data_IF_083581421596
#
_entry.id   IF_083581421596
#
_cell.length_a   1.000
_cell.length_b   1.000
_cell.length_c   1.000
_cell.angle_alpha   90.00
_cell.angle_beta   90.00
_cell.angle_gamma   90.00
#
_symmetry.space_group_name_H-M   'P 1'
#
loop_
_entity.id
_entity.type
_entity.pdbx_description
1 polymer ?
2 non-polymer ?
3 water ?
#
# COMPACT_ATOMS: atom_id res chain seq x y z
N UNK A 10 17.32 14.71 -8.34
CA UNK A 10 16.44 15.32 -9.41
C UNK A 10 15.36 14.34 -9.85
N UNK A 11 15.77 13.11 -10.14
CA UNK A 11 14.95 12.14 -10.89
C UNK A 11 13.92 11.56 -9.93
N UNK A 12 12.69 11.47 -10.43
CA UNK A 12 11.63 10.77 -9.70
C UNK A 12 11.62 9.30 -10.09
N UNK A 13 11.70 8.42 -9.08
CA UNK A 13 11.62 6.95 -9.22
C UNK A 13 10.18 6.48 -9.15
N UNK A 14 9.75 5.81 -10.22
CA UNK A 14 8.44 5.13 -10.24
C UNK A 14 8.68 3.73 -9.73
N UNK A 15 8.40 3.52 -8.45
CA UNK A 15 8.81 2.30 -7.71
C UNK A 15 7.99 1.12 -8.20
N UNK A 16 8.63 -0.02 -8.18
CA UNK A 16 7.98 -1.32 -8.41
C UNK A 16 7.83 -2.01 -7.04
N UNK A 17 6.68 -1.89 -6.42
CA UNK A 17 6.47 -2.35 -5.01
C UNK A 17 5.99 -3.81 -5.02
N UNK A 18 6.69 -4.64 -4.27
CA UNK A 18 6.32 -6.03 -3.96
C UNK A 18 6.24 -6.14 -2.44
N UNK A 19 5.22 -6.81 -1.94
CA UNK A 19 5.03 -6.93 -0.48
C UNK A 19 6.03 -7.90 0.14
N UNK A 20 6.28 -7.64 1.42
CA UNK A 20 7.14 -8.52 2.27
C UNK A 20 6.23 -9.41 3.09
N UNK A 21 6.10 -10.72 2.75
CA UNK A 21 5.18 -11.58 3.47
C UNK A 21 5.52 -11.75 4.96
N UNK A 22 6.77 -11.51 5.34
CA UNK A 22 7.19 -11.73 6.75
C UNK A 22 6.65 -10.63 7.66
N UNK A 23 6.16 -9.52 7.08
CA UNK A 23 5.55 -8.42 7.86
C UNK A 23 4.03 -8.57 7.96
N UNK A 24 3.42 -9.39 7.11
CA UNK A 24 1.96 -9.35 6.91
C UNK A 24 1.23 -9.96 8.11
N UNK A 25 0.24 -9.25 8.64
CA UNK A 25 -0.67 -9.82 9.66
C UNK A 25 -1.17 -11.17 9.18
N UNK A 26 -1.30 -12.16 10.10
CA UNK A 26 -1.66 -13.50 9.64
C UNK A 26 -2.98 -13.64 8.88
N UNK A 27 -3.91 -12.72 8.98
CA UNK A 27 -5.21 -12.85 8.30
C UNK A 27 -5.10 -12.27 6.86
N UNK A 28 -3.96 -11.69 6.51
CA UNK A 28 -3.79 -11.18 5.13
C UNK A 28 -3.37 -12.31 4.22
N UNK A 29 -4.02 -12.37 3.08
CA UNK A 29 -3.68 -13.32 2.01
C UNK A 29 -3.08 -12.52 0.84
N UNK A 30 -1.84 -12.81 0.54
CA UNK A 30 -1.09 -12.14 -0.56
C UNK A 30 -1.25 -12.96 -1.81
N UNK A 31 -1.33 -12.28 -2.93
CA UNK A 31 -1.29 -12.96 -4.24
C UNK A 31 0.04 -13.70 -4.38
N UNK A 32 0.13 -14.64 -5.33
CA UNK A 32 1.38 -15.37 -5.56
C UNK A 32 2.51 -14.39 -5.92
N UNK A 33 2.21 -13.34 -6.68
CA UNK A 33 3.22 -12.36 -7.09
C UNK A 33 3.46 -11.28 -6.00
N UNK A 34 2.74 -11.34 -4.88
CA UNK A 34 2.96 -10.44 -3.71
C UNK A 34 2.71 -8.98 -4.12
N UNK A 35 1.87 -8.74 -5.13
CA UNK A 35 1.55 -7.37 -5.58
C UNK A 35 0.10 -7.01 -5.23
N UNK A 36 -0.66 -7.89 -4.61
CA UNK A 36 -2.05 -7.58 -4.18
C UNK A 36 -2.31 -8.35 -2.90
N UNK A 37 -3.22 -7.86 -2.12
CA UNK A 37 -3.46 -8.42 -0.77
C UNK A 37 -4.91 -8.19 -0.42
N UNK A 38 -5.50 -9.17 0.28
CA UNK A 38 -6.84 -8.98 0.88
C UNK A 38 -6.80 -9.58 2.28
N UNK A 39 -7.73 -9.16 3.13
CA UNK A 39 -7.92 -9.79 4.47
C UNK A 39 -8.97 -10.86 4.27
N UNK A 40 -8.61 -12.10 4.58
CA UNK A 40 -9.58 -13.22 4.45
C UNK A 40 -10.00 -13.63 5.85
N UNK A 41 -11.27 -14.00 5.99
CA UNK A 41 -11.76 -14.45 7.29
C UNK A 41 -11.23 -15.83 7.69
N UNK A 42 -10.78 -16.61 6.74
CA UNK A 42 -10.44 -18.03 6.94
C UNK A 42 -8.95 -18.24 6.79
N UNK A 43 -8.45 -19.27 7.44
CA UNK A 43 -7.02 -19.64 7.43
C UNK A 43 -6.72 -20.46 6.17
N UNK A 44 -5.55 -20.18 5.60
CA UNK A 44 -4.92 -20.97 4.51
C UNK A 44 -3.79 -21.75 5.18
N UNK A 45 -3.78 -23.06 5.07
CA UNK A 45 -2.68 -23.82 5.72
C UNK A 45 -1.39 -23.46 4.97
N UNK A 46 -0.44 -22.93 5.74
CA UNK A 46 0.75 -22.24 5.23
C UNK A 46 1.97 -22.72 5.98
N UNK A 47 3.12 -22.16 5.62
CA UNK A 47 4.45 -22.55 6.14
C UNK A 47 4.94 -21.43 7.06
N UNK A 48 4.08 -20.45 7.39
CA UNK A 48 4.59 -19.14 7.86
C UNK A 48 4.58 -19.11 9.39
N UNK A 49 5.59 -18.44 9.93
CA UNK A 49 5.72 -18.33 11.40
C UNK A 49 4.56 -17.51 11.88
N UNK A 50 3.84 -17.94 12.94
CA UNK A 50 2.73 -17.15 13.45
C UNK A 50 3.16 -15.79 13.96
N UNK A 51 4.33 -15.64 14.67
CA UNK A 51 4.59 -14.37 15.37
C UNK A 51 6.07 -13.99 15.44
N UNK A 52 6.72 -14.04 14.29
CA UNK A 52 8.07 -13.49 14.13
C UNK A 52 8.05 -11.96 14.38
N UNK A 53 9.15 -11.33 14.83
CA UNK A 53 9.11 -9.96 15.33
C UNK A 53 8.79 -8.92 14.24
N UNK A 54 9.05 -9.29 13.00
CA UNK A 54 8.79 -8.37 11.85
C UNK A 54 7.30 -8.28 11.58
N UNK A 55 6.50 -9.21 12.07
CA UNK A 55 5.10 -9.34 11.66
C UNK A 55 4.18 -8.48 12.49
N UNK A 56 3.28 -7.76 11.82
CA UNK A 56 2.16 -7.11 12.55
C UNK A 56 1.23 -8.18 13.14
N UNK A 57 0.98 -8.16 14.45
CA UNK A 57 0.19 -9.24 15.07
C UNK A 57 -1.26 -8.84 15.28
N UNK A 58 -1.64 -7.55 15.26
CA UNK A 58 -2.99 -7.09 15.62
C UNK A 58 -3.54 -6.15 14.54
N UNK A 59 -2.73 -5.18 14.15
CA UNK A 59 -3.10 -4.27 13.03
C UNK A 59 -2.94 -5.04 11.72
N UNK A 60 -3.99 -5.04 10.87
CA UNK A 60 -4.02 -5.86 9.63
C UNK A 60 -3.21 -5.16 8.53
N UNK A 61 -1.88 -5.20 8.75
CA UNK A 61 -0.93 -4.41 7.97
C UNK A 61 0.16 -5.27 7.33
N UNK A 62 0.75 -4.72 6.27
CA UNK A 62 1.85 -5.36 5.51
C UNK A 62 2.70 -4.26 4.90
N UNK A 63 3.99 -4.47 4.83
CA UNK A 63 4.94 -3.51 4.26
C UNK A 63 5.45 -3.96 2.89
N UNK A 64 5.85 -2.99 2.05
CA UNK A 64 6.66 -3.29 0.87
C UNK A 64 8.04 -3.76 1.29
N UNK A 65 8.65 -4.59 0.46
CA UNK A 65 9.97 -5.16 0.75
C UNK A 65 11.04 -4.10 0.67
N UNK A 66 10.90 -3.08 -0.16
CA UNK A 66 11.99 -2.14 -0.47
C UNK A 66 11.92 -1.00 0.55
N UNK A 67 13.06 -0.55 1.06
CA UNK A 67 13.13 0.66 1.90
C UNK A 67 13.92 1.75 1.17
N UNK A 68 13.60 3.00 1.52
CA UNK A 68 14.16 4.21 0.91
C UNK A 68 14.82 5.02 2.01
N UNK A 69 16.07 5.44 1.74
CA UNK A 69 16.85 6.26 2.69
C UNK A 69 17.21 7.63 2.09
N UNK A 70 16.82 7.90 0.83
CA UNK A 70 17.15 9.14 0.11
C UNK A 70 16.25 9.22 -1.13
N UNK A 71 16.11 10.40 -1.70
CA UNK A 71 15.54 10.56 -3.04
C UNK A 71 14.01 10.65 -3.05
N UNK A 72 13.52 10.71 -4.27
CA UNK A 72 12.08 10.90 -4.56
C UNK A 72 11.57 9.63 -5.21
N UNK A 73 10.41 9.18 -4.74
CA UNK A 73 9.88 7.84 -5.11
C UNK A 73 8.37 7.93 -5.09
N UNK A 74 7.69 7.21 -5.96
CA UNK A 74 6.23 7.10 -5.83
C UNK A 74 5.74 5.79 -6.41
N UNK A 75 4.53 5.42 -5.96
CA UNK A 75 3.83 4.21 -6.43
C UNK A 75 2.35 4.45 -6.33
N UNK A 76 1.62 3.57 -6.99
CA UNK A 76 0.17 3.73 -7.10
C UNK A 76 -0.56 2.48 -6.66
N UNK A 77 -1.74 2.70 -6.09
CA UNK A 77 -2.50 1.60 -5.43
C UNK A 77 -3.95 1.69 -5.86
N UNK A 78 -4.50 0.57 -6.31
CA UNK A 78 -5.92 0.45 -6.69
C UNK A 78 -6.71 0.06 -5.45
N UNK A 79 -7.73 0.86 -5.15
CA UNK A 79 -8.49 0.69 -3.90
C UNK A 79 -9.98 0.65 -4.21
N UNK A 80 -10.40 0.62 -5.46
CA UNK A 80 -11.87 0.53 -5.76
C UNK A 80 -12.46 -0.69 -5.05
N UNK A 81 -13.66 -0.58 -4.54
CA UNK A 81 -14.43 -1.70 -3.95
C UNK A 81 -13.82 -2.14 -2.61
N UNK A 82 -12.94 -1.33 -2.01
CA UNK A 82 -12.41 -1.59 -0.65
C UNK A 82 -12.95 -0.49 0.27
N UNK A 83 -13.75 -0.83 1.25
CA UNK A 83 -14.45 0.20 2.08
C UNK A 83 -13.55 0.72 3.19
N UNK A 84 -12.49 -0.02 3.57
CA UNK A 84 -11.63 0.33 4.70
C UNK A 84 -10.18 0.02 4.35
N UNK A 85 -9.34 1.04 4.20
CA UNK A 85 -7.93 0.80 3.76
C UNK A 85 -7.09 1.94 4.25
N UNK A 86 -5.80 1.70 4.39
CA UNK A 86 -4.80 2.74 4.63
C UNK A 86 -3.62 2.50 3.70
N UNK A 87 -3.09 3.57 3.14
CA UNK A 87 -1.82 3.51 2.37
C UNK A 87 -0.89 4.58 2.91
N UNK A 88 0.41 4.41 2.69
CA UNK A 88 1.39 5.45 3.03
C UNK A 88 2.75 4.83 3.19
N UNK A 89 3.50 5.43 4.10
CA UNK A 89 4.95 5.16 4.30
C UNK A 89 5.12 5.00 5.81
N UNK A 90 6.05 4.17 6.22
CA UNK A 90 6.39 4.10 7.65
C UNK A 90 7.89 3.94 7.83
N UNK A 91 8.35 4.29 9.02
CA UNK A 91 9.77 3.98 9.34
C UNK A 91 9.96 2.46 9.36
N UNK A 92 11.17 2.00 8.98
CA UNK A 92 11.47 0.56 9.01
C UNK A 92 11.41 0.11 10.48
N UNK A 93 11.59 1.01 11.43
CA UNK A 93 11.71 0.71 12.88
C UNK A 93 10.35 0.73 13.56
N UNK A 94 9.23 0.90 12.86
CA UNK A 94 7.95 1.05 13.58
C UNK A 94 7.65 -0.19 14.45
N UNK A 95 6.90 0.06 15.51
CA UNK A 95 6.34 -1.00 16.36
C UNK A 95 5.37 -1.85 15.53
N UNK A 96 5.44 -3.16 15.71
CA UNK A 96 4.67 -4.16 14.93
C UNK A 96 3.60 -4.80 15.79
N UNK A 97 3.71 -4.73 17.13
CA UNK A 97 2.90 -5.57 18.03
C UNK A 97 1.87 -4.73 18.80
N UNK A 98 0.67 -5.31 18.90
CA UNK A 98 -0.48 -4.77 19.61
C UNK A 98 -1.14 -3.67 18.82
N UNK A 99 -1.92 -2.87 19.51
CA UNK A 99 -2.84 -1.91 18.85
C UNK A 99 -2.10 -0.61 18.57
N UNK A 100 -1.14 -0.65 17.66
CA UNK A 100 -0.23 0.48 17.37
C UNK A 100 -1.07 1.64 16.86
N UNK A 101 -0.81 2.85 17.36
CA UNK A 101 -1.47 4.04 16.81
C UNK A 101 -0.71 4.45 15.53
N UNK A 102 -1.42 4.49 14.41
CA UNK A 102 -0.84 4.66 13.04
C UNK A 102 -0.72 6.15 12.71
N UNK A 103 0.14 6.83 13.46
CA UNK A 103 0.20 8.29 13.45
C UNK A 103 1.63 8.72 13.23
N UNK A 104 1.91 9.94 12.73
CA UNK A 104 3.26 10.38 12.47
C UNK A 104 4.23 10.26 13.65
N UNK A 105 3.73 10.57 14.85
CA UNK A 105 4.58 10.55 16.06
C UNK A 105 5.12 9.14 16.27
N UNK A 106 4.46 8.11 15.73
CA UNK A 106 4.91 6.70 15.83
C UNK A 106 5.54 6.21 14.54
N UNK A 107 5.81 7.09 13.56
CA UNK A 107 6.51 6.70 12.35
C UNK A 107 5.64 6.25 11.23
N UNK A 108 4.35 6.63 11.20
CA UNK A 108 3.40 6.25 10.12
C UNK A 108 2.85 7.51 9.44
N UNK A 109 2.97 7.60 8.10
CA UNK A 109 2.44 8.75 7.35
C UNK A 109 1.42 8.23 6.37
N UNK A 110 0.14 8.46 6.61
CA UNK A 110 -0.89 7.66 5.93
C UNK A 110 -2.05 8.50 5.41
N UNK A 111 -2.79 7.87 4.53
CA UNK A 111 -4.13 8.29 4.06
C UNK A 111 -5.01 7.09 4.31
N UNK A 112 -6.22 7.29 4.84
CA UNK A 112 -7.12 6.19 5.24
C UNK A 112 -8.48 6.46 4.64
N UNK A 113 -9.16 5.41 4.23
CA UNK A 113 -10.62 5.38 4.03
C UNK A 113 -11.23 4.70 5.25
N UNK A 114 -12.12 5.41 5.94
CA UNK A 114 -12.79 4.85 7.15
C UNK A 114 -14.23 5.37 7.14
N UNK A 115 -15.18 4.43 7.19
CA UNK A 115 -16.63 4.78 7.34
C UNK A 115 -17.04 5.86 6.33
N UNK A 116 -16.65 5.70 5.06
CA UNK A 116 -17.11 6.51 3.93
C UNK A 116 -16.43 7.87 3.85
N UNK A 117 -15.36 8.08 4.61
CA UNK A 117 -14.61 9.32 4.56
C UNK A 117 -13.11 9.04 4.46
N UNK A 118 -12.42 10.00 3.89
CA UNK A 118 -10.95 9.94 3.79
C UNK A 118 -10.39 10.75 4.93
N UNK A 119 -9.36 10.19 5.61
CA UNK A 119 -8.77 10.82 6.79
C UNK A 119 -7.26 10.93 6.53
N UNK A 120 -6.76 12.14 6.68
CA UNK A 120 -5.32 12.43 6.65
C UNK A 120 -4.70 11.90 7.91
N UNK A 121 -3.56 11.22 7.78
CA UNK A 121 -2.75 10.69 8.90
C UNK A 121 -3.66 9.93 9.87
N UNK A 122 -4.64 9.24 9.31
CA UNK A 122 -5.51 8.29 10.04
C UNK A 122 -6.11 9.00 11.25
N UNK A 123 -6.48 10.29 11.09
CA UNK A 123 -6.96 11.14 12.19
C UNK A 123 -8.44 11.39 11.99
N UNK A 124 -9.29 11.11 13.00
CA UNK A 124 -10.68 11.54 12.90
C UNK A 124 -10.89 13.06 12.87
N UNK A 125 -9.87 13.85 13.13
CA UNK A 125 -9.90 15.32 13.11
C UNK A 125 -9.38 15.92 11.79
N UNK A 126 -9.04 15.11 10.78
CA UNK A 126 -8.55 15.63 9.49
C UNK A 126 -9.25 14.92 8.37
N UNK A 127 -10.55 15.08 8.33
CA UNK A 127 -11.36 14.52 7.24
C UNK A 127 -11.08 15.42 6.03
N UNK A 128 -10.74 14.78 4.92
CA UNK A 128 -10.42 15.46 3.67
C UNK A 128 -11.71 15.62 2.88
N UNK A 129 -12.01 16.84 2.38
CA UNK A 129 -13.26 17.08 1.66
C UNK A 129 -13.20 16.67 0.18
N UNK A 130 -12.95 15.38 -0.08
CA UNK A 130 -12.92 14.86 -1.45
C UNK A 130 -14.33 14.83 -2.04
N UNK A 131 -14.41 15.07 -3.32
CA UNK A 131 -15.74 15.18 -3.99
C UNK A 131 -15.99 13.99 -4.91
N UNK A 132 -15.14 12.96 -4.85
CA UNK A 132 -15.31 11.74 -5.68
C UNK A 132 -14.78 10.57 -4.86
N UNK A 133 -15.18 9.36 -5.21
CA UNK A 133 -14.66 8.09 -4.62
C UNK A 133 -13.28 7.83 -5.25
N UNK A 134 -12.25 7.67 -4.44
CA UNK A 134 -10.89 7.39 -4.98
C UNK A 134 -10.86 5.95 -5.49
N UNK A 135 -10.18 5.75 -6.61
CA UNK A 135 -9.99 4.44 -7.24
C UNK A 135 -8.51 4.09 -7.32
N UNK A 136 -7.64 5.04 -7.67
CA UNK A 136 -6.19 4.78 -7.75
C UNK A 136 -5.50 5.94 -7.04
N UNK A 137 -4.75 5.60 -6.00
CA UNK A 137 -4.08 6.58 -5.13
C UNK A 137 -2.58 6.52 -5.35
N UNK A 138 -1.96 7.68 -5.52
CA UNK A 138 -0.51 7.76 -5.58
C UNK A 138 0.03 8.09 -4.22
N UNK A 139 1.11 7.41 -3.89
CA UNK A 139 1.86 7.64 -2.65
C UNK A 139 3.25 8.12 -3.08
N UNK A 140 3.62 9.31 -2.58
CA UNK A 140 4.84 10.03 -3.00
C UNK A 140 5.71 10.30 -1.79
N UNK A 141 7.01 10.09 -1.96
CA UNK A 141 8.03 10.34 -0.94
C UNK A 141 9.12 11.24 -1.51
N UNK A 142 9.41 12.34 -0.84
CA UNK A 142 10.67 13.10 -1.07
C UNK A 142 11.43 13.05 0.25
N UNK A 143 12.43 12.18 0.35
CA UNK A 143 12.98 11.81 1.66
C UNK A 143 13.61 13.07 2.30
N UNK A 144 14.53 13.70 1.54
CA UNK A 144 15.28 14.81 2.14
C UNK A 144 14.36 15.96 2.52
N UNK A 145 13.27 16.16 1.78
CA UNK A 145 12.35 17.29 2.06
C UNK A 145 11.35 16.93 3.19
N UNK A 146 11.39 15.71 3.70
CA UNK A 146 10.49 15.30 4.77
C UNK A 146 9.04 15.17 4.33
N UNK A 147 8.85 14.80 3.06
CA UNK A 147 7.54 14.89 2.37
C UNK A 147 6.97 13.50 2.06
N UNK A 148 5.81 13.19 2.67
CA UNK A 148 4.90 12.11 2.21
C UNK A 148 3.62 12.78 1.71
N UNK A 149 3.35 12.56 0.43
CA UNK A 149 2.20 13.16 -0.25
C UNK A 149 1.34 12.08 -0.88
N UNK A 150 0.07 12.41 -1.07
CA UNK A 150 -0.92 11.50 -1.66
C UNK A 150 -1.60 12.21 -2.82
N UNK A 151 -1.84 11.44 -3.88
CA UNK A 151 -2.42 11.95 -5.14
C UNK A 151 -3.63 11.10 -5.55
N UNK A 152 -4.59 11.75 -6.19
CA UNK A 152 -5.66 11.03 -6.92
C UNK A 152 -5.16 10.78 -8.35
N UNK A 153 -4.86 9.54 -8.72
CA UNK A 153 -4.24 9.30 -10.02
C UNK A 153 -5.24 9.37 -11.16
N UNK A 154 -6.52 9.61 -10.91
CA UNK A 154 -7.44 9.84 -12.05
C UNK A 154 -6.99 11.05 -12.85
N UNK A 155 -6.66 12.14 -12.15
CA UNK A 155 -6.29 13.41 -12.78
C UNK A 155 -4.95 13.91 -12.26
N UNK A 156 -4.18 13.09 -11.52
CA UNK A 156 -2.86 13.44 -10.95
C UNK A 156 -2.97 14.63 -10.00
N UNK A 157 -4.10 14.78 -9.34
CA UNK A 157 -4.31 15.92 -8.42
C UNK A 157 -3.81 15.59 -7.02
N UNK A 158 -3.27 16.62 -6.36
CA UNK A 158 -2.77 16.50 -4.99
C UNK A 158 -3.95 16.32 -4.05
N UNK A 159 -3.80 15.44 -3.08
CA UNK A 159 -4.77 15.22 -1.98
C UNK A 159 -4.23 15.81 -0.70
N UNK A 160 -3.05 15.39 -0.26
CA UNK A 160 -2.56 15.77 1.08
C UNK A 160 -1.04 15.59 1.12
N UNK A 161 -0.38 16.48 1.84
CA UNK A 161 1.03 16.29 2.27
C UNK A 161 1.06 16.34 3.77
N UNK A 162 1.70 15.37 4.41
CA UNK A 162 1.83 15.34 5.86
C UNK A 162 2.74 16.47 6.33
N UNK A 163 2.61 16.89 7.60
CA UNK A 163 3.57 17.85 8.14
C UNK A 163 4.98 17.32 7.91
N UNK A 164 5.91 18.19 7.57
CA UNK A 164 7.26 17.73 7.19
C UNK A 164 7.96 17.07 8.36
N UNK A 165 8.64 15.96 8.08
CA UNK A 165 9.19 15.06 9.11
C UNK A 165 10.65 14.79 8.82
N UNK A 166 11.44 14.67 9.87
CA UNK A 166 12.81 14.14 9.80
C UNK A 166 12.69 12.62 9.88
N UNK A 167 12.75 11.94 8.75
CA UNK A 167 12.46 10.48 8.74
C UNK A 167 13.55 9.75 9.53
N UNK A 168 14.79 10.24 9.41
CA UNK A 168 15.99 9.73 10.09
C UNK A 168 16.45 8.34 9.64
N UNK A 169 15.57 7.34 9.67
CA UNK A 169 15.90 5.94 9.28
C UNK A 169 15.22 5.65 7.93
N UNK A 170 15.52 4.51 7.27
CA UNK A 170 14.82 4.14 6.05
C UNK A 170 13.31 4.00 6.30
N UNK A 171 12.58 4.29 5.24
CA UNK A 171 11.10 4.14 5.24
C UNK A 171 10.65 3.15 4.21
N UNK A 172 9.46 2.60 4.43
CA UNK A 172 8.95 1.49 3.60
C UNK A 172 7.52 1.83 3.20
N UNK A 173 7.06 1.32 2.06
CA UNK A 173 5.62 1.36 1.77
C UNK A 173 4.84 0.61 2.84
N UNK A 174 3.70 1.18 3.20
CA UNK A 174 2.80 0.71 4.29
C UNK A 174 1.39 0.56 3.76
N UNK A 175 0.73 -0.53 4.14
CA UNK A 175 -0.65 -0.87 3.74
C UNK A 175 -1.43 -1.43 4.90
N UNK A 176 -2.70 -1.09 4.99
CA UNK A 176 -3.62 -1.69 5.96
C UNK A 176 -4.92 -2.05 5.30
N UNK A 177 -5.50 -3.21 5.62
CA UNK A 177 -6.80 -3.65 5.10
C UNK A 177 -7.76 -3.71 6.29
N UNK A 178 -8.70 -2.78 6.34
CA UNK A 178 -9.64 -2.60 7.43
C UNK A 178 -10.95 -3.36 7.20
N UNK A 179 -11.03 -4.17 6.15
CA UNK A 179 -12.26 -4.90 5.80
C UNK A 179 -11.87 -6.21 5.17
N UNK A 180 -12.82 -7.14 5.07
CA UNK A 180 -12.56 -8.48 4.55
C UNK A 180 -12.96 -8.59 3.08
N UNK A 181 -12.38 -9.58 2.43
CA UNK A 181 -12.78 -10.10 1.11
C UNK A 181 -12.70 -9.02 0.03
N UNK A 182 -11.80 -8.07 0.21
CA UNK A 182 -11.72 -6.86 -0.64
C UNK A 182 -10.26 -6.54 -0.93
N UNK A 183 -9.73 -7.00 -2.09
CA UNK A 183 -8.30 -6.80 -2.32
C UNK A 183 -7.91 -5.39 -2.78
N UNK A 184 -6.72 -4.99 -2.34
CA UNK A 184 -6.03 -3.84 -2.97
C UNK A 184 -4.96 -4.37 -3.87
N UNK A 185 -4.75 -3.63 -4.94
CA UNK A 185 -3.76 -4.02 -5.99
C UNK A 185 -2.70 -2.93 -6.07
N UNK A 186 -1.47 -3.31 -5.82
CA UNK A 186 -0.35 -2.36 -5.92
C UNK A 186 0.09 -2.35 -7.37
N UNK A 187 -0.05 -1.25 -8.04
CA UNK A 187 0.17 -1.19 -9.49
C UNK A 187 1.64 -1.44 -9.79
N UNK A 188 2.00 -2.45 -10.62
CA UNK A 188 3.39 -2.64 -10.99
C UNK A 188 3.91 -1.43 -11.76
N UNK A 189 5.18 -1.12 -11.58
CA UNK A 189 5.86 -0.15 -12.43
C UNK A 189 5.66 -0.55 -13.89
N UNK A 190 5.51 0.42 -14.78
CA UNK A 190 5.34 0.08 -16.21
C UNK A 190 6.62 -0.62 -16.72
N UNK A 191 6.43 -1.59 -17.63
CA UNK A 191 7.57 -2.37 -18.14
C UNK A 191 7.56 -2.44 -19.67
N UNK A 192 6.60 -1.80 -20.36
CA UNK A 192 6.56 -1.98 -21.81
C UNK A 192 6.40 -3.45 -22.14
N UNK A 193 7.18 -3.89 -23.09
CA UNK A 193 7.11 -5.28 -23.59
C UNK A 193 8.18 -6.11 -22.89
N UNK A 194 8.59 -5.80 -21.67
CA UNK A 194 9.68 -6.56 -21.02
C UNK A 194 9.33 -8.04 -20.99
N UNK A 195 10.25 -8.85 -21.51
CA UNK A 195 10.15 -10.31 -21.47
C UNK A 195 9.28 -10.88 -22.56
N UNK A 196 8.61 -10.08 -23.38
CA UNK A 196 7.55 -10.47 -24.31
C UNK A 196 8.11 -10.34 -25.72
N UNK A 197 7.90 -11.35 -26.57
CA UNK A 197 8.29 -11.23 -27.99
C UNK A 197 7.36 -10.18 -28.64
N UNK A 198 8.01 -9.24 -29.31
CA UNK A 198 7.34 -8.17 -30.08
C UNK A 198 7.32 -8.59 -31.55
N UNK A 199 6.12 -8.89 -32.10
CA UNK A 199 6.04 -9.24 -33.52
C UNK A 199 6.56 -8.15 -34.46
N UNK A 200 6.76 -8.48 -35.72
CA UNK A 200 7.37 -7.58 -36.71
C UNK A 200 6.50 -6.33 -36.93
N UNK A 201 5.20 -6.41 -36.64
CA UNK A 201 4.30 -5.24 -36.79
C UNK A 201 4.10 -4.54 -35.43
N UNK A 202 4.84 -4.94 -34.41
CA UNK A 202 4.61 -4.43 -33.06
C UNK A 202 3.69 -5.31 -32.27
N UNK A 203 3.57 -5.02 -30.99
CA UNK A 203 2.75 -5.73 -30.01
C UNK A 203 1.57 -4.86 -29.70
N UNK A 204 0.35 -5.36 -29.82
CA UNK A 204 -0.88 -4.56 -29.69
C UNK A 204 -1.67 -5.03 -28.46
N UNK A 205 -2.10 -4.07 -27.62
CA UNK A 205 -3.06 -4.27 -26.52
C UNK A 205 -2.67 -5.49 -25.73
N UNK A 206 -1.44 -5.53 -25.24
CA UNK A 206 -0.92 -6.62 -24.39
C UNK A 206 -1.64 -6.69 -23.05
N UNK A 207 -2.06 -7.89 -22.65
CA UNK A 207 -2.75 -8.11 -21.35
C UNK A 207 -2.03 -9.28 -20.68
N UNK A 208 -1.78 -9.21 -19.38
CA UNK A 208 -1.00 -10.26 -18.63
C UNK A 208 -1.74 -10.58 -17.32
N UNK A 213 -6.01 -13.71 -10.55
CA UNK A 213 -6.42 -12.50 -9.80
C UNK A 213 -6.99 -12.90 -8.43
N UNK A 214 -6.64 -12.13 -7.39
CA UNK A 214 -7.28 -12.18 -6.05
C UNK A 214 -8.79 -11.98 -6.19
N UNK A 215 -9.25 -11.28 -7.22
CA UNK A 215 -10.71 -11.15 -7.49
C UNK A 215 -11.42 -12.53 -7.58
N UNK A 216 -10.71 -13.63 -7.91
CA UNK A 216 -11.34 -14.98 -8.02
C UNK A 216 -11.12 -15.82 -6.75
N UNK A 217 -10.35 -15.34 -5.77
CA UNK A 217 -10.09 -16.03 -4.47
C UNK A 217 -11.38 -16.08 -3.65
N UNK A 218 -11.79 -17.29 -3.23
CA UNK A 218 -12.96 -17.44 -2.34
C UNK A 218 -12.84 -18.68 -1.47
N UNK A 219 -13.81 -18.84 -0.56
CA UNK A 219 -13.89 -19.98 0.38
C UNK A 219 -15.27 -20.64 0.30
N UNK A 220 -15.78 -20.82 -0.91
CA UNK A 220 -17.03 -21.57 -1.18
C UNK A 220 -16.76 -22.58 -2.28
N UNK A 221 -15.62 -23.29 -2.21
CA UNK A 221 -15.34 -24.52 -2.98
C UNK A 221 -16.06 -25.69 -2.28
X LIG B 1 -8.67 -16.80 1.62
#
# INVERSE_FOLDING_TARGET
MGEELRWRRTFLHAVDVVLDPDTAHPDLFLSEDRRSVRRCPFRHLGESVPDNPERFDSQPCVLGRESFASGKHYWEVEVENVIEWTVGVCRDSVERKGEVLLIPQNGFWTLEMHKGQYRAVSSPDRILPLKESLCRVGVFLDYEAGDVSFYNMRDRSHIYTCPRSAFSVPVRPFFRLGCEDSPIFICPALTGANGVTVPEEGLTLHRVGTHQSLLEHHHHHH
ZN ZN
#
